data_IF_550139788394
#
_entry.id   IF_550139788394
#
_cell.length_a   1.000
_cell.length_b   1.000
_cell.length_c   1.000
_cell.angle_alpha   90.00
_cell.angle_beta   90.00
_cell.angle_gamma   90.00
#
_symmetry.space_group_name_H-M   'P 1'
#
loop_
_entity.id
_entity.type
_entity.pdbx_description
1 polymer ?
#
# COMPACT_ATOMS: atom_id res chain seq x y z
N UNK A 1 15.94 17.01 7.04
CA UNK A 1 14.50 17.45 7.13
C UNK A 1 13.80 16.22 7.26
N UNK A 2 12.85 16.42 8.72
CA UNK A 2 11.78 15.06 8.45
C UNK A 2 10.52 15.72 7.84
N UNK A 3 10.17 15.79 6.71
CA UNK A 3 8.96 15.35 5.52
C UNK A 3 7.85 14.71 6.34
N UNK A 4 7.35 14.74 7.40
CA UNK A 4 5.82 13.56 8.14
C UNK A 4 5.16 13.80 6.52
N UNK A 5 5.49 12.98 6.13
CA UNK A 5 4.08 12.19 5.13
C UNK A 5 3.14 11.47 5.89
N UNK A 6 2.26 12.40 6.33
CA UNK A 6 1.06 11.58 7.58
C UNK A 6 0.12 10.99 5.90
N UNK A 7 -0.15 9.99 6.45
CA UNK A 7 -1.43 9.30 5.73
C UNK A 7 -2.24 10.60 5.91
N UNK A 8 -3.28 10.41 4.48
CA UNK A 8 -4.12 11.16 3.90
C UNK A 8 -5.15 10.80 5.11
N UNK A 9 -5.56 11.92 6.05
CA UNK A 9 -6.35 12.56 7.06
C UNK A 9 -7.98 11.86 5.97
N UNK A 10 -8.66 11.64 5.98
CA UNK A 10 -9.98 11.03 5.33
C UNK A 10 -10.59 12.51 5.06
N UNK A 11 -10.60 13.75 5.98
CA UNK A 11 -11.93 14.60 5.81
C UNK A 11 -11.02 16.45 5.23
N UNK A 12 -10.39 16.05 4.35
CA UNK A 12 -9.68 17.43 4.05
C UNK A 12 -9.10 17.36 2.50
N UNK A 13 -9.71 16.39 2.19
CA UNK A 13 -9.08 16.49 0.05
C UNK A 13 -10.58 16.55 -0.84
N UNK A 14 -11.04 17.72 -1.54
CA UNK A 14 -12.27 17.39 -2.13
C UNK A 14 -12.26 16.76 -3.39
N UNK A 15 -10.99 16.88 -3.83
CA UNK A 15 -10.34 15.81 -5.61
C UNK A 15 -9.64 14.68 -5.52
N UNK A 16 -9.32 14.08 -7.04
CA UNK A 16 -8.45 13.12 -6.87
C UNK A 16 -7.61 13.46 -6.71
N UNK A 17 -6.97 11.98 -6.42
CA UNK A 17 -4.98 12.24 -5.62
C UNK A 17 -4.29 11.15 -6.78
N UNK A 18 -2.77 11.10 -6.14
CA UNK A 18 -1.95 10.38 -6.96
C UNK A 18 -1.08 9.84 -5.74
N UNK A 19 -0.53 8.55 -5.73
CA UNK A 19 0.44 8.53 -4.71
C UNK A 19 0.06 7.12 -4.29
N UNK A 20 1.25 6.01 -3.43
CA UNK A 20 1.18 4.98 -3.33
C UNK A 20 -0.01 4.27 -2.11
N UNK A 21 -0.45 3.21 -2.20
CA UNK A 21 -1.26 2.72 -1.26
C UNK A 21 -0.86 1.37 -0.72
N UNK A 22 -1.81 1.27 0.55
CA UNK A 22 -1.33 -0.27 1.22
C UNK A 22 -2.58 -0.80 1.47
N UNK A 23 -2.92 -2.23 1.56
CA UNK A 23 -3.71 -2.57 1.80
C UNK A 23 -3.16 -3.45 3.61
N UNK A 24 -3.42 -3.02 4.63
CA UNK A 24 -2.99 -3.39 6.27
C UNK A 24 -3.92 -4.41 6.73
N UNK A 25 -3.82 -5.24 7.33
CA UNK A 25 -4.81 -6.32 8.42
C UNK A 25 -5.17 -5.53 9.34
N UNK A 26 -6.31 -5.72 9.69
CA UNK A 26 -6.94 -5.54 11.01
C UNK A 26 -7.03 -6.34 11.70
N UNK A 27 -6.76 -6.26 13.59
CA UNK A 27 -6.75 -7.20 14.75
C UNK A 27 -8.23 -8.05 14.12
N UNK A 28 -9.20 -7.80 13.60
CA UNK A 28 -10.48 -8.62 13.68
C UNK A 28 -10.25 -9.89 12.44
N UNK A 29 -9.09 -9.51 11.99
CA UNK A 29 -9.11 -10.03 10.10
C UNK A 29 -9.84 -9.78 8.86
N UNK A 30 -9.86 -8.44 9.41
CA UNK A 30 -10.21 -7.79 8.08
C UNK A 30 -9.06 -7.10 7.66
N UNK A 31 -9.59 -6.37 6.51
CA UNK A 31 -8.56 -5.27 5.36
C UNK A 31 -8.68 -3.96 5.60
N UNK A 32 -7.85 -3.10 5.74
CA UNK A 32 -8.09 -1.73 5.41
C UNK A 32 -7.15 -1.35 3.94
N UNK A 33 -7.40 0.27 3.53
CA UNK A 33 -6.84 0.58 2.53
C UNK A 33 -6.08 1.93 3.42
N UNK A 34 -5.22 2.21 3.38
CA UNK A 34 -4.04 3.44 3.35
C UNK A 34 -3.18 4.13 2.35
N UNK A 35 -4.22 4.72 2.36
CA UNK A 35 -3.35 6.32 1.44
C UNK A 35 -2.59 7.08 1.31
N UNK A 36 -1.91 7.12 0.53
CA UNK A 36 -0.60 8.63 0.65
C UNK A 36 -0.62 9.30 -0.38
N UNK A 37 -0.99 10.30 -0.12
CA UNK A 37 -1.13 11.43 -1.37
C UNK A 37 0.12 11.98 -1.28
N UNK A 38 0.40 11.98 -2.99
CA UNK A 38 1.61 12.96 -3.52
C UNK A 38 1.34 14.27 -2.75
N UNK A 39 2.47 15.24 -3.28
CA UNK A 39 2.46 16.46 -3.59
C UNK A 39 2.40 17.23 -4.19
N UNK A 40 1.92 18.34 -4.39
CA UNK A 40 1.57 18.96 -5.98
C UNK A 40 2.79 19.31 -6.59
N UNK A 41 3.94 19.27 -6.15
CA UNK A 41 5.04 19.49 -6.95
C UNK A 41 5.39 17.88 -7.95
N UNK A 42 4.76 17.06 -7.85
CA UNK A 42 4.49 15.78 -8.66
C UNK A 42 6.12 14.72 -8.16
N UNK A 43 6.94 15.18 -7.24
CA UNK A 43 7.06 14.25 -6.98
C UNK A 43 7.13 12.79 -6.27
N UNK A 44 7.36 11.80 -6.73
CA UNK A 44 6.94 10.55 -6.81
C UNK A 44 7.43 10.19 -4.93
N UNK A 45 6.78 9.46 -3.85
CA UNK A 45 7.39 9.11 -3.35
C UNK A 45 7.04 7.71 -3.45
N UNK A 46 8.16 7.26 -2.91
CA UNK A 46 8.54 5.65 -2.85
C UNK A 46 8.23 4.96 -1.69
N UNK A 47 7.65 3.58 -2.15
CA UNK A 47 7.35 2.95 -0.53
C UNK A 47 8.12 2.51 0.38
N UNK A 48 9.02 2.73 0.37
CA UNK A 48 10.54 2.62 1.33
C UNK A 48 10.31 3.98 2.04
N UNK A 49 9.87 4.93 1.41
CA UNK A 49 9.57 5.95 2.09
C UNK A 49 8.75 6.10 3.34
N UNK A 50 7.21 5.44 2.45
CA UNK A 50 6.33 5.46 3.44
C UNK A 50 5.75 4.46 4.26
N UNK A 51 6.82 3.77 4.19
CA UNK A 51 6.71 2.08 4.98
C UNK A 51 6.81 2.55 6.41
N UNK A 52 7.59 3.17 7.07
CA UNK A 52 7.24 3.18 8.63
C UNK A 52 6.32 3.69 8.99
N UNK A 53 5.50 5.07 8.04
CA UNK A 53 4.36 5.46 8.28
C UNK A 53 3.07 4.34 8.29
N UNK A 54 3.44 3.46 7.33
CA UNK A 54 2.80 1.89 7.34
C UNK A 54 2.68 1.20 8.22
N UNK A 55 3.85 1.28 8.54
CA UNK A 55 4.27 0.31 10.34
C UNK A 55 3.48 0.91 11.36
N UNK A 56 3.68 2.23 11.76
CA UNK A 56 2.80 2.81 12.74
C UNK A 56 1.83 3.20 12.52
N UNK A 57 0.99 3.01 11.56
CA UNK A 57 -0.97 2.91 11.27
C UNK A 57 -0.58 1.32 11.67
N UNK A 58 -0.05 0.28 11.32
CA UNK A 58 -0.15 -1.08 12.10
C UNK A 58 -0.08 -1.45 13.49
N UNK A 59 0.97 -0.50 13.89
CA UNK A 59 1.13 -0.81 15.32
C UNK A 59 0.01 -0.17 15.97
N UNK A 60 -0.67 0.67 15.94
CA UNK A 60 -1.70 1.74 16.28
C UNK A 60 -3.17 0.53 16.32
N UNK A 61 -3.09 0.35 15.21
CA UNK A 61 -4.85 -0.84 14.92
C UNK A 61 -3.94 -2.03 15.85
N UNK A 62 -3.21 -2.70 16.19
CA UNK A 62 -2.89 -3.76 16.25
C UNK A 62 -2.42 -4.02 18.17
N UNK A 63 -2.42 -2.78 19.04
CA UNK A 63 -1.93 -1.95 20.04
C UNK A 63 -0.38 -2.50 20.27
N UNK A 64 0.24 -2.29 19.64
CA UNK A 64 1.58 -2.66 19.41
C UNK A 64 2.39 -1.29 19.83
N UNK A 65 3.79 -1.20 20.32
CA UNK A 65 4.54 -0.41 20.50
C UNK A 65 4.89 0.35 18.90
N UNK A 66 4.53 1.16 17.99
CA UNK A 66 4.83 1.57 16.58
C UNK A 66 6.15 1.69 16.38
N UNK A 67 6.81 1.86 17.22
CA UNK A 67 8.38 2.17 17.20
C UNK A 67 9.19 1.13 16.96
N UNK A 68 8.83 0.47 18.10
CA UNK A 68 9.48 -1.18 18.14
C UNK A 68 8.95 -1.70 16.59
N UNK A 69 7.75 -1.74 16.22
CA UNK A 69 7.62 -2.65 14.63
C UNK A 69 8.41 -1.57 13.76
N UNK A 70 8.37 -0.59 13.75
CA UNK A 70 9.47 0.06 12.76
C UNK A 70 10.99 -0.63 13.05
N UNK A 71 11.95 -0.52 13.94
CA UNK A 71 12.90 -1.11 13.86
C UNK A 71 12.99 -2.52 13.55
N UNK A 72 11.86 -3.11 13.62
CA UNK A 72 12.23 -4.44 13.64
C UNK A 72 11.92 -4.64 11.95
N UNK A 73 11.27 -4.23 11.43
CA UNK A 73 10.43 -4.38 9.58
C UNK A 73 10.43 -3.15 8.92
N UNK A 74 11.12 -2.39 9.61
CA UNK A 74 11.38 -1.05 8.30
C UNK A 74 12.01 -0.88 6.90
N UNK A 75 13.06 -2.63 7.33
CA UNK A 75 13.51 -2.87 5.76
C UNK A 75 12.85 -3.52 4.90
N UNK A 76 11.16 -3.80 5.12
CA UNK A 76 10.41 -4.93 4.35
C UNK A 76 9.38 -4.33 3.74
N UNK A 77 9.04 -2.88 3.02
CA UNK A 77 8.44 -2.36 2.23
C UNK A 77 7.55 -3.12 1.21
N UNK A 78 7.69 -4.37 1.45
CA UNK A 78 7.33 -5.49 0.13
C UNK A 78 6.61 -6.27 1.00
N UNK A 79 6.00 -6.24 2.26
CA UNK A 79 5.46 -7.60 3.08
C UNK A 79 4.21 -7.46 3.02
N UNK A 80 3.59 -6.56 2.40
CA UNK A 80 1.49 -6.31 2.20
C UNK A 80 1.65 -6.35 0.63
N UNK A 81 0.33 -6.10 0.44
CA UNK A 81 -0.31 -5.95 -0.83
C UNK A 81 -0.33 -4.71 -0.62
N UNK A 82 -0.18 -4.19 -2.42
CA UNK A 82 0.14 -2.32 -2.44
C UNK A 82 0.15 -2.37 -4.26
N UNK A 83 -0.29 -0.47 -4.21
CA UNK A 83 0.10 -0.29 -5.44
C UNK A 83 -0.03 0.90 -5.35
N UNK A 84 -0.03 1.64 -6.62
CA UNK A 84 -0.16 3.19 -6.73
C UNK A 84 -0.96 3.64 -7.69
N UNK A 85 -1.50 5.03 -7.14
CA UNK A 85 -2.51 6.26 -8.21
C UNK A 85 -1.29 6.95 -9.44
N UNK A 86 -1.99 6.87 -10.29
CA UNK A 86 -0.85 7.56 -10.97
C UNK A 86 -1.62 8.77 -11.74
N UNK A 87 -1.24 9.92 -12.17
CA UNK A 87 -1.90 10.82 -13.32
C UNK A 87 -1.34 10.90 -14.85
N UNK A 88 -2.28 10.14 -15.66
CA UNK A 88 -2.16 10.04 -16.66
C UNK A 88 -1.87 11.33 -17.69
N UNK A 89 -1.55 11.29 -18.90
CA UNK A 89 -2.46 12.75 -19.77
C UNK A 89 -4.17 12.63 -19.38
N UNK A 90 -4.47 14.06 -19.80
CA UNK A 90 -5.80 14.37 -20.41
C UNK A 90 -6.87 14.18 -19.13
N UNK A 91 -6.51 14.47 -18.08
CA UNK A 91 -6.84 13.84 -16.63
C UNK A 91 -7.53 12.70 -16.64
N UNK A 92 -6.84 11.31 -17.03
CA UNK A 92 -7.06 10.06 -16.40
C UNK A 92 -5.77 9.76 -15.45
N UNK A 93 -6.42 8.70 -14.89
CA UNK A 93 -5.68 7.64 -13.98
C UNK A 93 -5.21 6.40 -14.13
N UNK A 94 -4.22 6.22 -13.39
CA UNK A 94 -3.80 4.48 -13.34
C UNK A 94 -3.71 4.12 -11.97
N UNK A 95 -4.11 3.07 -11.92
CA UNK A 95 -3.58 1.98 -10.52
C UNK A 95 -2.84 0.84 -10.96
N UNK A 96 -1.47 1.18 -10.50
CA UNK A 96 -0.78 0.12 -10.61
C UNK A 96 -1.10 -0.58 -9.33
N UNK A 97 -1.38 -2.25 -9.63
CA UNK A 97 -1.32 -3.03 -8.73
C UNK A 97 -0.20 -4.45 -8.50
N UNK A 98 -0.25 -5.42 -7.73
CA UNK A 98 0.86 -6.54 -7.69
C UNK A 98 -0.39 -7.43 -7.92
N UNK A 99 -1.41 -7.93 -8.43
CA UNK A 99 -2.51 -8.36 -8.20
C UNK A 99 -2.80 -9.77 -7.27
N UNK A 100 -2.13 -9.15 -6.30
CA UNK A 100 -2.30 -9.99 -4.59
C UNK A 100 -3.25 -8.92 -3.80
N UNK A 101 -4.10 -8.37 -4.31
CA UNK A 101 -5.51 -8.25 -3.44
C UNK A 101 -5.63 -8.59 -2.45
N UNK A 102 -6.27 -8.76 -0.77
CA UNK A 102 -6.52 -9.22 -0.35
C UNK A 102 -7.76 -9.77 -0.11
N UNK A 103 -8.72 -11.46 -0.17
CA UNK A 103 -9.86 -11.91 -0.24
C UNK A 103 -10.55 -10.84 0.23
N UNK A 104 -11.78 -10.82 -0.72
CA UNK A 104 -12.86 -10.02 -0.18
C UNK A 104 -12.76 -8.23 -0.39
N UNK A 105 -11.67 -8.13 -0.77
CA UNK A 105 -10.97 -6.62 -1.39
C UNK A 105 -11.41 -6.62 -2.89
N UNK A 106 -11.62 -5.06 -2.83
CA UNK A 106 -11.78 -4.74 -4.58
C UNK A 106 -10.77 -3.85 -4.84
N UNK A 107 -9.96 -3.32 -6.18
CA UNK A 107 -9.62 -2.18 -6.70
C UNK A 107 -10.71 -0.77 -6.67
N UNK A 108 -11.80 -1.18 -6.63
CA UNK A 108 -12.53 -0.48 -6.11
C UNK A 108 -12.79 0.59 -5.67
N UNK A 109 -12.32 0.01 -4.00
CA UNK A 109 -11.96 0.58 -3.12
C UNK A 109 -10.66 1.35 -3.21
N UNK A 110 -9.90 1.71 -4.14
CA UNK A 110 -9.00 2.53 -4.18
C UNK A 110 -9.20 3.91 -4.87
N UNK A 111 -10.32 3.60 -5.98
CA UNK A 111 -11.36 4.68 -6.63
C UNK A 111 -11.79 4.98 -5.95
N UNK A 112 -12.68 4.78 -4.97
CA UNK A 112 -13.17 5.60 -3.38
C UNK A 112 -12.20 6.41 -2.93
N UNK A 113 -10.75 5.78 -2.50
CA UNK A 113 -9.99 6.57 -1.46
C UNK A 113 -9.15 7.08 -2.19
N UNK A 114 -9.05 7.33 -3.30
CA UNK A 114 -8.30 8.24 -4.24
C UNK A 114 -9.52 9.70 -4.90
N UNK A 115 -10.50 9.16 -4.75
CA UNK A 115 -11.28 10.22 -5.54
C UNK A 115 -11.15 10.26 -7.14
N UNK A 116 -11.12 8.98 -7.52
CA UNK A 116 -11.33 8.62 -8.87
C UNK A 116 -12.15 8.47 -9.92
N UNK A 117 -12.61 9.15 -10.68
CA UNK A 117 -13.73 9.11 -11.57
C UNK A 117 -13.86 7.84 -12.23
N UNK A 118 -14.73 6.72 -12.09
CA UNK A 118 -14.31 5.22 -12.37
C UNK A 118 -14.24 5.12 -14.65
N UNK A 119 -14.73 6.07 -14.60
CA UNK A 119 -14.84 5.92 -16.18
C UNK A 119 -13.70 6.71 -17.03
N UNK A 120 -13.02 6.94 -15.62
CA UNK A 120 -11.50 7.59 -16.47
C UNK A 120 -10.42 7.09 -15.95
N UNK A 121 -10.54 6.00 -15.04
CA UNK A 121 -9.31 5.19 -14.55
C UNK A 121 -9.20 3.79 -15.20
N UNK A 122 -8.01 3.57 -15.17
CA UNK A 122 -7.62 2.45 -15.82
C UNK A 122 -6.76 1.11 -14.77
N UNK A 123 -6.77 0.27 -14.58
CA UNK A 123 -6.37 -0.49 -13.81
C UNK A 123 -4.96 -1.81 -14.47
N UNK A 124 -3.55 -1.95 -14.21
CA UNK A 124 -2.90 -2.39 -14.85
C UNK A 124 -1.93 -3.57 -14.20
N UNK A 125 -1.42 -4.21 -14.04
CA UNK A 125 -0.75 -5.13 -13.28
C UNK A 125 0.67 -4.46 -13.29
N UNK A 126 1.22 -4.32 -12.21
CA UNK A 126 2.68 -3.94 -12.27
C UNK A 126 3.67 -4.84 -11.20
N UNK A 127 4.45 -5.40 -11.69
CA UNK A 127 5.49 -6.52 -10.89
C UNK A 127 6.50 -5.81 -9.73
N UNK A 128 6.64 -4.40 -9.75
CA UNK A 128 7.55 -3.65 -8.95
C UNK A 128 5.89 -3.56 -7.75
N UNK A 129 4.51 -4.16 -7.89
CA UNK A 129 4.08 -3.50 -6.89
C UNK A 129 3.53 -5.00 -5.79
N UNK A 130 4.15 -5.95 -6.42
CA UNK A 130 4.14 -7.37 -5.96
C UNK A 130 4.47 -7.67 -4.41
N UNK A 131 3.78 -8.26 -3.87
CA UNK A 131 4.15 -8.52 -2.31
C UNK A 131 5.35 -9.68 -2.76
N UNK A 132 6.71 -9.81 -1.83
CA UNK A 132 7.03 -10.74 -1.36
C UNK A 132 7.15 -11.57 -0.64
N UNK A 133 6.90 -12.89 -0.58
CA UNK A 133 6.30 -13.77 0.57
C UNK A 133 7.32 -14.23 1.66
N UNK A 134 8.53 -13.78 1.50
CA UNK A 134 9.47 -13.68 2.50
C UNK A 134 9.00 -12.68 3.41
N UNK A 135 9.25 -11.28 2.93
CA UNK A 135 8.38 -10.22 3.39
C UNK A 135 7.01 -10.34 4.55
N UNK A 136 6.32 -10.83 4.09
CA UNK A 136 5.20 -11.62 4.38
C UNK A 136 5.34 -12.37 5.68
N UNK A 137 5.73 -13.15 5.65
CA UNK A 137 5.95 -14.29 6.33
C UNK A 137 6.87 -13.82 7.63
N UNK A 138 7.97 -12.42 7.28
CA UNK A 138 8.53 -12.02 8.88
C UNK A 138 7.45 -11.26 9.07
N UNK A 139 6.55 -10.33 8.66
CA UNK A 139 5.52 -9.84 9.04
C UNK A 139 4.02 -10.64 9.94
N UNK A 140 4.02 -11.63 9.50
CA UNK A 140 2.79 -12.24 9.98
C UNK A 140 3.77 -12.91 11.61
N UNK A 141 5.04 -13.28 11.74
CA UNK A 141 5.79 -13.79 12.50
C UNK A 141 5.91 -12.91 14.05
N UNK A 142 6.13 -11.40 13.02
CA UNK A 142 6.23 -10.32 14.04
C UNK A 142 5.02 -9.99 14.81
N UNK A 143 3.78 -9.92 14.10
CA UNK A 143 2.24 -9.88 14.37
C UNK A 143 1.86 -11.07 15.20
N UNK A 144 2.26 -11.88 14.95
CA UNK A 144 2.20 -13.32 15.51
C UNK A 144 0.95 -13.98 14.94
N UNK A 145 0.29 -13.66 13.90
CA UNK A 145 -0.88 -13.65 12.95
C UNK A 145 -1.09 -14.56 11.64
N UNK A 146 -1.61 -15.43 10.63
CA UNK A 146 -1.75 -15.48 9.32
C UNK A 146 -2.50 -14.65 8.82
N UNK A 147 -2.37 -14.25 7.92
CA UNK A 147 -2.71 -13.61 6.55
C UNK A 147 -3.71 -14.42 6.04
N UNK A 148 -3.21 -15.47 5.60
CA UNK A 148 -3.55 -16.36 4.53
C UNK A 148 -3.20 -16.17 3.14
N UNK A 149 -2.45 -14.86 2.81
CA UNK A 149 -2.70 -13.99 1.26
C UNK A 149 -2.08 -15.37 0.52
N UNK A 150 -2.40 -15.43 -0.78
CA UNK A 150 -2.21 -16.00 -1.99
C UNK A 150 -0.65 -15.22 -2.05
N UNK A 151 0.36 -15.65 -1.91
CA UNK A 151 1.23 -15.37 -2.24
C UNK A 151 1.41 -15.56 -4.35
N UNK A 152 1.87 -14.26 -4.92
CA UNK A 152 2.11 -14.36 -6.35
C UNK A 152 3.08 -15.04 -6.70
N UNK A 153 3.31 -15.67 -7.80
CA UNK A 153 4.18 -16.78 -8.40
C UNK A 153 5.26 -15.98 -8.18
N UNK A 154 6.20 -16.44 -8.13
CA UNK A 154 7.62 -16.33 -7.74
C UNK A 154 7.84 -15.59 -9.37
N UNK A 155 8.29 -14.42 -9.47
CA UNK A 155 8.37 -14.06 -11.28
C UNK A 155 9.40 -15.15 -11.36
N UNK A 156 10.01 -15.99 -12.25
CA UNK A 156 10.55 -16.49 -13.19
C UNK A 156 11.84 -15.10 -13.53
N UNK A 157 12.81 -15.34 -12.37
CA UNK A 157 14.12 -14.73 -13.16
C UNK A 157 14.40 -15.23 -13.92
N UNK A 158 14.19 -15.89 -15.14
CA UNK A 158 15.40 -16.02 -16.03
C UNK A 158 16.74 -14.91 -15.95
N UNK A 159 17.42 -15.39 -15.69
CA UNK A 159 18.81 -15.36 -15.25
C UNK A 159 19.27 -14.85 -16.97
N UNK A 160 18.88 -14.02 -17.46
CA UNK A 160 19.87 -13.74 -18.88
C UNK A 160 20.89 -12.57 -18.72
#
# INVERSE_FOLDING_TARGET
MNSKTAPASEESREGPFTGPYYWIPLPDGDWELVAFAEDASGREIGHVHIWPDVLRVIGRKWGMEPEKLVRRMGDNPYALPRGRVVSQEKRRWGIAHGADTPPGMTLDAVLRRFHLPPGKTTFFFDEHEVMIGEHLRLLENDLKIKLNLKAPPTPDFDDD
#
